data_IF_456561603501
#
_entry.id   IF_456561603501
#
_cell.length_a   1.000
_cell.length_b   1.000
_cell.length_c   1.000
_cell.angle_alpha   90.00
_cell.angle_beta   90.00
_cell.angle_gamma   90.00
#
_symmetry.space_group_name_H-M   'P 1'
#
loop_
_entity.id
_entity.type
_entity.pdbx_description
1 polymer ?
#
# COMPACT_ATOMS: atom_id res chain seq x y z
N UNK A 1 -26.87 17.74 -48.15
CA UNK A 1 -27.19 16.56 -47.48
C UNK A 1 -25.97 16.23 -46.45
N UNK A 2 -25.35 17.01 -45.78
CA UNK A 2 -24.04 16.66 -44.84
C UNK A 2 -23.87 15.98 -44.27
N UNK A 3 -22.55 14.81 -44.97
CA UNK A 3 -21.86 14.04 -44.25
C UNK A 3 -21.39 13.97 -43.02
N UNK A 4 -21.45 13.50 -41.95
CA UNK A 4 -21.13 13.63 -40.91
C UNK A 4 -19.56 12.73 -40.39
N UNK A 5 -18.80 13.36 -40.55
CA UNK A 5 -17.23 13.20 -40.21
C UNK A 5 -17.62 12.22 -38.47
N UNK A 6 -17.68 11.39 -38.47
CA UNK A 6 -17.48 10.90 -37.21
C UNK A 6 -15.63 10.92 -36.29
N UNK A 7 -15.22 11.54 -35.62
CA UNK A 7 -14.17 11.49 -35.51
C UNK A 7 -14.31 10.74 -33.61
N UNK A 8 -13.74 9.31 -33.94
CA UNK A 8 -13.39 8.41 -32.70
C UNK A 8 -12.35 9.02 -31.98
N UNK A 9 -12.50 10.10 -30.59
CA UNK A 9 -11.65 9.92 -29.78
C UNK A 9 -11.25 8.78 -28.98
N UNK A 10 -10.02 8.61 -29.13
CA UNK A 10 -9.68 7.20 -28.29
C UNK A 10 -8.68 7.92 -26.66
N UNK A 11 -9.79 8.18 -26.28
CA UNK A 11 -9.62 8.35 -24.57
C UNK A 11 -8.15 7.34 -24.25
N UNK A 12 -6.79 7.78 -23.99
CA UNK A 12 -5.86 7.09 -23.04
C UNK A 12 -6.43 7.26 -21.77
N UNK A 13 -6.96 6.68 -20.81
CA UNK A 13 -6.79 6.42 -19.71
C UNK A 13 -5.43 5.41 -19.17
N UNK A 14 -4.91 6.70 -18.86
CA UNK A 14 -3.84 6.01 -18.41
C UNK A 14 -4.42 5.28 -17.14
N UNK A 15 -4.13 4.32 -16.70
CA UNK A 15 -4.92 3.52 -15.04
C UNK A 15 -3.14 3.51 -14.96
N UNK A 16 -3.55 4.41 -13.68
CA UNK A 16 -2.54 4.55 -12.45
C UNK A 16 -2.97 3.25 -11.76
N UNK A 17 -2.12 2.19 -11.94
CA UNK A 17 -2.18 0.86 -11.29
C UNK A 17 -1.09 1.32 -10.09
N UNK A 18 -1.98 1.14 -9.06
CA UNK A 18 -0.74 1.10 -7.54
C UNK A 18 -0.56 -0.14 -7.41
N UNK A 19 0.90 -0.38 -7.62
CA UNK A 19 1.70 -1.67 -7.17
C UNK A 19 0.85 -2.31 -5.31
N UNK A 20 0.24 -3.51 -6.15
CA UNK A 20 -0.15 -4.56 -4.46
C UNK A 20 1.11 -4.58 -3.79
N UNK A 21 1.14 -4.60 -2.72
CA UNK A 21 2.03 -5.06 -1.37
C UNK A 21 1.56 -6.04 -1.26
N UNK A 22 2.74 -7.03 -1.51
CA UNK A 22 2.30 -9.07 -1.83
C UNK A 22 2.90 -9.29 -0.33
N UNK A 23 4.28 -8.81 0.13
CA UNK A 23 4.42 -9.27 1.50
C UNK A 23 5.11 -8.17 2.37
N UNK A 24 5.33 -8.43 3.89
CA UNK A 24 5.74 -7.53 4.83
C UNK A 24 6.12 -8.27 6.31
N UNK A 25 6.69 -7.45 7.24
CA UNK A 25 7.11 -7.44 8.45
C UNK A 25 6.04 -7.14 9.35
N UNK A 26 5.12 -7.63 10.27
CA UNK A 26 3.85 -6.93 10.94
C UNK A 26 4.49 -7.17 12.57
N UNK A 27 4.69 -5.63 13.22
CA UNK A 27 4.93 -5.57 14.56
C UNK A 27 4.33 -4.78 15.44
N UNK A 28 3.53 -5.17 16.91
CA UNK A 28 3.10 -3.79 17.32
C UNK A 28 3.91 -3.90 18.89
N UNK A 29 3.85 -3.01 19.67
CA UNK A 29 4.38 -2.90 20.89
C UNK A 29 3.54 -2.30 21.48
N UNK A 30 3.00 -2.54 23.06
CA UNK A 30 2.09 -1.76 23.82
C UNK A 30 2.84 -1.85 24.95
N UNK A 31 3.03 -0.40 25.60
CA UNK A 31 3.51 -0.06 27.31
C UNK A 31 2.56 0.18 28.20
N UNK A 32 2.50 -0.49 29.18
CA UNK A 32 1.78 0.11 30.09
C UNK A 32 2.67 1.46 31.03
N UNK A 33 2.14 2.16 31.49
CA UNK A 33 2.40 3.00 31.85
C UNK A 33 4.09 3.08 33.07
N UNK A 34 4.73 4.27 33.34
CA UNK A 34 5.84 4.15 33.30
C UNK A 34 6.21 3.82 35.14
N UNK A 35 5.06 3.68 35.96
CA UNK A 35 5.20 3.19 37.21
C UNK A 35 5.25 1.66 37.26
N UNK A 36 5.14 0.59 36.23
CA UNK A 36 5.80 -0.74 35.77
C UNK A 36 7.01 -0.71 35.54
N UNK A 37 7.49 -1.58 35.14
CA UNK A 37 8.74 -2.23 34.97
C UNK A 37 9.09 -2.02 33.28
N UNK A 38 7.93 -2.14 32.68
CA UNK A 38 7.72 -1.23 31.60
C UNK A 38 8.43 -1.72 30.05
N UNK A 39 8.95 -3.23 30.37
CA UNK A 39 9.05 -3.84 28.58
C UNK A 39 7.68 -3.98 28.28
N UNK A 40 7.49 -3.57 27.08
CA UNK A 40 6.23 -4.09 25.82
C UNK A 40 5.64 -5.01 25.83
N UNK A 41 4.47 -5.15 25.58
CA UNK A 41 3.82 -6.75 25.06
C UNK A 41 4.13 -6.62 23.80
N UNK A 42 4.79 -7.36 23.15
CA UNK A 42 4.86 -7.77 21.30
C UNK A 42 4.30 -9.06 20.62
N UNK A 43 3.94 -8.36 19.69
CA UNK A 43 3.31 -9.62 18.76
C UNK A 43 4.26 -9.11 17.26
N UNK A 44 4.39 -10.25 16.54
CA UNK A 44 5.09 -10.35 15.74
C UNK A 44 5.22 -11.11 14.38
N UNK A 45 4.79 -10.86 13.35
CA UNK A 45 4.27 -11.55 12.26
C UNK A 45 5.67 -11.40 11.21
N UNK A 46 6.50 -12.20 10.79
CA UNK A 46 7.73 -12.20 9.79
C UNK A 46 7.56 -12.45 8.44
N UNK A 47 7.81 -11.92 7.41
CA UNK A 47 8.21 -12.12 5.98
C UNK A 47 6.33 -12.73 5.36
N UNK A 48 5.34 -12.07 6.17
CA UNK A 48 3.86 -12.48 5.90
C UNK A 48 3.50 -12.24 4.55
N UNK A 49 2.69 -13.28 3.84
CA UNK A 49 2.40 -12.84 2.57
C UNK A 49 0.67 -12.79 3.26
N UNK A 50 0.55 -11.08 2.00
CA UNK A 50 -0.93 -10.41 2.06
C UNK A 50 -2.05 -11.07 1.53
N UNK A 51 -2.73 -11.61 2.57
CA UNK A 51 -3.93 -12.26 2.13
C UNK A 51 -5.58 -12.02 2.36
N UNK A 52 -6.01 -13.05 2.81
CA UNK A 52 -7.25 -13.02 3.59
C UNK A 52 -7.02 -12.91 4.90
N UNK A 53 -7.67 -12.19 6.21
CA UNK A 53 -7.64 -12.00 7.46
C UNK A 53 -6.66 -11.20 7.49
N UNK A 54 -6.46 -11.20 9.13
CA UNK A 54 -5.28 -10.27 9.70
C UNK A 54 -3.86 -10.70 9.16
N UNK A 55 -2.95 -10.12 9.12
CA UNK A 55 -1.56 -10.66 8.57
C UNK A 55 -0.64 -10.73 10.22
N UNK A 56 -1.41 -10.02 11.26
CA UNK A 56 -0.86 -9.82 12.89
C UNK A 56 -2.19 -9.97 13.80
N UNK A 57 -1.82 -11.43 14.44
CA UNK A 57 -3.15 -11.28 15.19
C UNK A 57 -2.99 -12.36 16.55
N UNK A 58 -3.65 -13.18 17.45
CA UNK A 58 -2.89 -13.68 18.30
C UNK A 58 -2.21 -14.87 18.45
N UNK A 59 -1.90 -15.04 17.42
CA UNK A 59 -1.36 -16.37 16.94
C UNK A 59 0.23 -15.61 16.61
N UNK A 60 0.47 -14.55 16.57
CA UNK A 60 1.54 -14.15 16.22
C UNK A 60 2.31 -13.43 17.55
N UNK A 61 2.31 -14.01 18.93
CA UNK A 61 2.37 -13.46 19.93
C UNK A 61 4.30 -13.97 20.49
N UNK A 62 4.97 -12.86 20.78
CA UNK A 62 6.29 -12.73 21.01
C UNK A 62 6.73 -12.96 22.36
N UNK A 63 6.04 -11.45 23.07
CA UNK A 63 6.43 -11.44 24.52
C UNK A 63 5.59 -10.99 25.19
N UNK A 64 5.80 -11.24 26.37
CA UNK A 64 4.60 -10.47 27.17
C UNK A 64 5.13 -10.29 28.91
N UNK A 65 6.61 -9.17 28.89
CA UNK A 65 7.44 -9.28 30.60
C UNK A 65 6.78 -9.57 31.35
N UNK A 66 5.66 -8.59 31.83
CA UNK A 66 4.56 -7.79 32.66
C UNK A 66 3.69 -9.20 32.74
N UNK A 67 3.21 -10.13 31.98
CA UNK A 67 1.95 -10.87 32.15
C UNK A 67 1.07 -10.23 32.24
N UNK A 68 0.74 -8.91 31.53
CA UNK A 68 -1.10 -8.44 31.73
C UNK A 68 -1.86 -9.50 30.44
N UNK A 69 -3.12 -8.66 30.47
CA UNK A 69 -3.99 -9.55 30.11
C UNK A 69 -4.80 -8.21 28.44
N UNK A 70 -4.15 -7.47 28.14
CA UNK A 70 -4.54 -6.12 27.07
C UNK A 70 -3.21 -5.82 26.76
N UNK A 71 -3.77 -4.88 25.45
CA UNK A 71 -2.71 -4.13 24.69
C UNK A 71 -3.00 -5.44 23.21
N UNK A 72 -3.56 -6.07 22.94
CA UNK A 72 -3.95 -6.38 21.70
C UNK A 72 -4.39 -5.32 20.74
N UNK A 73 -3.61 -5.38 19.87
CA UNK A 73 -3.87 -4.82 18.15
C UNK A 73 -3.67 -5.79 16.54
N UNK A 74 -4.63 -6.06 16.23
CA UNK A 74 -4.37 -6.92 15.11
C UNK A 74 -4.44 -5.98 14.32
N UNK A 75 -3.62 -6.43 12.83
CA UNK A 75 -2.94 -5.85 12.08
C UNK A 75 -3.56 -6.23 10.28
N UNK A 76 -4.30 -5.95 9.77
CA UNK A 76 -4.84 -6.55 8.35
C UNK A 76 -4.53 -5.43 7.25
N UNK A 77 -4.23 -5.70 6.29
CA UNK A 77 -3.98 -4.97 4.50
C UNK A 77 -5.28 -5.83 3.81
N UNK A 78 -5.66 -4.88 3.52
CA UNK A 78 -6.54 -5.22 2.56
C UNK A 78 -5.63 -4.76 0.93
N UNK A 79 -5.48 -5.80 0.00
CA UNK A 79 -4.54 -5.47 -1.06
C UNK A 79 -5.49 -4.64 -2.16
N UNK A 80 -6.49 -4.54 -2.34
CA UNK A 80 -7.49 -4.26 -3.26
C UNK A 80 -7.94 -2.51 -2.52
N UNK A 81 -8.26 -2.13 -1.93
CA UNK A 81 -8.06 -0.95 -1.22
C UNK A 81 -6.92 -0.16 -0.48
N UNK A 82 -5.79 -1.29 -0.74
CA UNK A 82 -4.66 -0.57 0.10
C UNK A 82 -4.74 0.00 1.31
N UNK A 83 -5.60 -0.56 2.52
CA UNK A 83 -5.77 -0.16 3.72
C UNK A 83 -5.50 -0.84 4.42
N UNK A 84 -4.21 -0.71 5.35
CA UNK A 84 -4.23 -1.07 7.18
C UNK A 84 -5.16 -0.57 7.72
N UNK A 85 -5.29 -1.93 8.66
CA UNK A 85 -6.54 -1.60 9.66
C UNK A 85 -5.48 -2.32 10.79
N UNK A 86 -5.97 -1.15 11.65
CA UNK A 86 -5.35 -1.73 13.16
C UNK A 86 -6.48 -1.55 13.59
N UNK A 87 -7.28 -3.14 14.58
CA UNK A 87 -7.95 -3.07 15.38
C UNK A 87 -7.89 -3.73 17.08
N UNK A 88 -8.22 -2.97 17.66
CA UNK A 88 -8.14 -3.05 18.94
C UNK A 88 -9.12 -4.33 19.69
N UNK A 89 -8.74 -5.54 20.25
CA UNK A 89 -9.23 -6.72 20.70
C UNK A 89 -9.36 -6.42 22.46
N UNK A 90 -9.00 -5.11 22.87
CA UNK A 90 -9.42 -4.64 24.02
C UNK A 90 -9.76 -3.16 24.76
N UNK A 91 -9.92 -2.95 25.81
CA UNK A 91 -10.19 -1.56 26.58
C UNK A 91 -8.91 -1.31 27.54
N UNK A 92 -8.28 -2.10 27.74
CA UNK A 92 -6.90 -1.51 28.69
C UNK A 92 -6.76 -0.47 28.09
N UNK A 93 -6.19 0.39 29.90
CA UNK A 93 -4.86 1.54 29.67
C UNK A 93 -3.48 1.47 28.86
N UNK A 94 -3.06 1.81 28.94
CA UNK A 94 -1.52 1.83 28.15
C UNK A 94 -0.91 3.47 27.80
N UNK A 95 0.93 3.51 27.78
CA UNK A 95 0.92 4.93 27.53
C UNK A 95 1.42 5.12 26.30
N UNK A 96 1.96 3.81 25.57
CA UNK A 96 2.19 3.72 24.44
C UNK A 96 1.81 2.70 23.80
N UNK A 97 1.75 2.96 22.14
CA UNK A 97 1.62 1.78 21.42
C UNK A 97 2.11 2.19 19.84
N UNK A 98 3.07 1.38 19.70
CA UNK A 98 3.60 1.47 18.39
C UNK A 98 2.94 0.23 17.29
N UNK A 99 2.86 0.04 16.41
CA UNK A 99 2.27 -0.48 15.10
C UNK A 99 3.68 -0.05 13.96
N UNK A 100 4.12 -1.65 13.22
CA UNK A 100 5.16 -1.39 12.49
C UNK A 100 4.48 -2.12 11.16
N UNK A 101 4.46 -1.76 10.31
CA UNK A 101 4.95 -2.83 8.88
C UNK A 101 5.84 -2.61 7.99
N UNK A 102 7.59 -3.27 7.87
CA UNK A 102 8.26 -3.09 7.51
C UNK A 102 9.12 -3.98 6.72
N UNK A 103 10.09 -4.33 6.17
CA UNK A 103 10.57 -4.89 4.91
C UNK A 103 9.37 -5.20 3.53
N UNK A 104 8.90 -4.08 3.49
CA UNK A 104 7.34 -4.30 2.74
C UNK A 104 8.14 -4.62 1.24
N UNK A 105 7.46 -5.68 0.49
CA UNK A 105 7.72 -6.36 -0.93
C UNK A 105 6.37 -6.03 -1.62
N UNK A 106 6.87 -5.22 -2.93
CA UNK A 106 5.82 -4.69 -3.38
C UNK A 106 5.74 -5.97 -5.02
N UNK A 107 4.38 -6.14 -5.50
CA UNK A 107 4.35 -6.59 -6.47
C UNK A 107 5.51 -5.90 -7.81
N UNK A 108 5.34 -5.03 -7.98
CA UNK A 108 6.06 -4.04 -9.02
C UNK A 108 7.15 -3.93 -8.54
N UNK A 109 8.52 -3.99 -9.13
CA UNK A 109 9.79 -4.01 -9.25
C UNK A 109 9.99 -1.74 -9.64
N UNK A 110 10.40 -1.76 -8.27
CA UNK A 110 10.85 -0.37 -8.46
C UNK A 110 9.44 0.55 -7.60
N UNK A 111 8.46 -0.04 -7.13
CA UNK A 111 7.59 0.72 -6.15
C UNK A 111 8.11 1.07 -5.06
N UNK A 112 7.18 1.99 -4.74
CA UNK A 112 7.36 2.68 -2.94
C UNK A 112 6.67 2.98 -2.23
N UNK A 113 6.53 3.51 -0.73
CA UNK A 113 5.48 4.34 -0.68
C UNK A 113 5.54 5.56 -0.91
N UNK A 114 4.62 6.23 -1.25
CA UNK A 114 4.68 7.60 -1.49
C UNK A 114 3.72 8.85 -0.41
N UNK A 115 3.27 8.07 0.52
CA UNK A 115 2.09 8.46 1.16
C UNK A 115 0.97 8.02 2.20
N UNK A 116 0.79 8.07 3.17
CA UNK A 116 0.15 7.39 4.22
C UNK A 116 -1.02 8.36 4.87
N UNK A 117 -2.27 8.07 4.39
CA UNK A 117 -3.10 9.15 4.84
C UNK A 117 -4.09 8.32 6.04
N UNK A 118 -4.46 8.40 7.22
CA UNK A 118 -5.62 8.38 8.27
C UNK A 118 -6.73 8.31 7.83
N UNK A 119 -7.91 7.58 7.70
CA UNK A 119 -9.47 7.55 7.15
C UNK A 119 -9.99 7.95 8.65
N UNK A 120 -9.67 7.00 9.45
CA UNK A 120 -10.36 6.73 10.30
C UNK A 120 -9.50 6.43 11.77
N UNK A 121 -10.02 7.13 12.89
CA UNK A 121 -9.40 7.20 14.23
C UNK A 121 -10.11 6.80 15.19
N UNK A 122 -10.51 5.66 15.05
CA UNK A 122 -11.38 5.20 16.60
C UNK A 122 -10.47 4.06 17.46
N UNK A 123 -9.15 4.05 17.27
CA UNK A 123 -8.12 3.09 17.74
C UNK A 123 -8.57 2.92 19.70
N UNK A 124 -8.34 4.79 20.22
CA UNK A 124 -8.59 4.81 21.25
C UNK A 124 -9.48 5.88 21.61
N UNK A 125 -9.75 5.75 23.34
CA UNK A 125 -11.26 6.41 23.26
C UNK A 125 -11.24 7.86 23.33
N UNK A 126 -9.90 8.25 23.74
CA UNK A 126 -9.45 9.53 23.73
C UNK A 126 -9.27 10.83 22.79
N UNK A 127 -9.70 9.64 20.98
CA UNK A 127 -8.98 10.18 20.13
C UNK A 127 -8.06 10.69 19.81
N UNK A 128 -6.96 9.84 20.25
CA UNK A 128 -5.47 10.54 20.34
C UNK A 128 -5.01 10.37 18.98
N UNK A 129 -4.26 11.16 18.38
CA UNK A 129 -3.77 11.61 16.92
C UNK A 129 -2.42 11.20 17.13
N UNK A 130 -2.22 9.70 15.76
CA UNK A 130 -1.45 8.91 15.62
C UNK A 130 -0.19 9.87 15.20
N UNK A 131 1.45 9.82 15.42
CA UNK A 131 2.44 9.82 14.72
C UNK A 131 2.32 8.98 13.71
N UNK A 132 2.88 9.73 12.34
CA UNK A 132 2.99 8.30 11.23
C UNK A 132 4.30 8.96 10.24
N UNK A 133 5.47 7.54 10.83
CA UNK A 133 6.61 8.02 9.80
C UNK A 133 6.68 6.48 8.71
N UNK A 134 7.21 7.26 7.81
CA UNK A 134 7.08 6.23 6.68
C UNK A 134 8.84 6.31 5.84
N UNK A 135 9.10 5.18 5.16
CA UNK A 135 10.01 4.98 4.25
C UNK A 135 9.50 4.57 2.78
N UNK A 136 10.85 4.08 2.06
CA UNK A 136 10.20 3.86 1.07
C UNK A 136 10.02 2.16 0.72
N UNK A 137 9.71 1.48 1.66
CA UNK A 137 9.72 0.30 2.09
C UNK A 137 8.78 -0.22 3.46
N UNK A 138 8.52 0.83 4.69
CA UNK A 138 8.38 0.89 5.90
C UNK A 138 7.15 1.60 6.30
N UNK A 139 6.57 1.89 7.11
CA UNK A 139 5.48 2.14 7.81
C UNK A 139 5.55 1.95 9.49
N UNK A 140 5.50 2.58 10.17
CA UNK A 140 5.49 3.17 11.87
C UNK A 140 4.29 4.37 12.25
N UNK A 141 3.28 3.61 12.91
CA UNK A 141 2.64 4.47 13.72
C UNK A 141 2.48 4.20 14.80
N UNK A 142 2.31 5.63 15.66
CA UNK A 142 2.48 5.71 16.93
C UNK A 142 2.09 6.33 17.85
N UNK A 143 0.86 5.86 18.81
CA UNK A 143 0.12 5.95 19.88
C UNK A 143 1.08 6.84 21.00
N UNK A 144 0.95 8.15 21.73
CA UNK A 144 1.52 8.16 23.19
C UNK A 144 0.72 9.21 23.45
N UNK A 145 0.49 8.88 24.72
CA UNK A 145 0.02 9.73 26.16
C UNK A 145 0.93 10.24 27.22
N UNK A 146 2.02 9.86 27.34
CA UNK A 146 3.18 10.07 28.07
C UNK A 146 3.28 11.64 27.84
N UNK A 147 3.20 12.34 29.68
CA UNK A 147 3.04 11.00 31.36
C UNK A 147 1.92 10.29 31.07
N UNK A 148 0.89 10.80 30.61
CA UNK A 148 -0.41 9.62 30.79
C UNK A 148 -0.61 8.58 30.04
N UNK A 149 -2.15 8.32 30.36
CA UNK A 149 -2.32 6.97 30.06
C UNK A 149 -3.57 7.44 28.31
N UNK A 150 -3.75 6.30 28.05
CA UNK A 150 -4.78 6.20 27.12
C UNK A 150 -5.41 4.89 27.26
N UNK A 151 -6.61 4.77 26.84
CA UNK A 151 -7.55 3.21 26.97
C UNK A 151 -7.83 2.84 25.15
N UNK A 152 -7.69 2.31 24.60
CA UNK A 152 -7.90 1.28 23.74
C UNK A 152 -9.91 1.48 24.02
N UNK A 153 -10.27 1.58 22.70
CA UNK A 153 -11.57 1.63 22.43
C UNK A 153 -12.51 0.33 22.12
N UNK A 154 -11.80 -0.82 22.01
CA UNK A 154 -12.05 -1.84 21.29
C UNK A 154 -12.63 -1.71 19.66
N UNK A 155 -12.29 -0.51 19.04
CA UNK A 155 -12.55 0.06 18.11
C UNK A 155 -11.43 -0.23 17.04
N UNK A 156 -11.60 0.84 15.82
CA UNK A 156 -10.16 0.42 14.82
C UNK A 156 -9.84 1.90 13.92
N UNK A 157 -8.77 2.06 14.00
CA UNK A 157 -8.06 3.33 13.00
C UNK A 157 -7.80 2.21 11.48
N UNK A 158 -7.64 2.99 10.33
CA UNK A 158 -7.42 2.72 8.99
C UNK A 158 -6.12 3.70 8.20
N UNK A 159 -5.66 2.68 7.54
CA UNK A 159 -4.75 4.13 6.90
C UNK A 159 -4.48 3.57 5.46
N UNK A 160 -4.87 4.62 4.58
CA UNK A 160 -4.71 3.77 3.33
C UNK A 160 -3.02 4.48 2.76
N UNK A 161 -2.57 2.92 2.33
CA UNK A 161 -1.28 3.40 1.55
C UNK A 161 -1.48 4.11 0.33
N UNK A 162 -0.39 4.82 0.07
CA UNK A 162 -0.45 5.02 -1.56
C UNK A 162 1.10 4.93 -1.99
N UNK A 163 1.53 4.75 -3.14
CA UNK A 163 2.76 3.91 -3.61
C UNK A 163 2.92 4.80 -5.01
N UNK A 164 4.01 4.52 -4.94
CA UNK A 164 4.94 5.34 -6.73
C UNK A 164 5.39 4.60 -7.30
N UNK A 165 5.86 4.60 -8.35
CA UNK A 165 7.31 3.84 -9.19
C UNK A 165 7.97 5.06 -9.19
N UNK A 166 9.39 4.64 -8.21
CA UNK A 166 10.75 4.88 -7.97
C UNK A 166 11.13 5.34 -9.08
N UNK A 167 11.35 6.77 -9.80
CA UNK A 167 11.97 7.64 -10.84
C UNK A 167 13.66 6.65 -10.62
N UNK A 168 14.35 5.73 -11.55
CA UNK A 168 15.15 5.03 -11.91
C UNK A 168 15.08 3.85 -12.61
N UNK A 169 14.19 3.12 -12.31
CA UNK A 169 13.26 1.78 -13.11
C UNK A 169 12.68 2.64 -14.07
N UNK A 170 13.70 2.68 -15.48
CA UNK A 170 13.22 2.50 -16.77
C UNK A 170 12.55 1.30 -17.54
N UNK A 171 11.11 1.57 -17.02
CA UNK A 171 10.46 0.32 -17.80
C UNK A 171 10.83 0.28 -19.54
N UNK A 172 11.21 -0.81 -19.74
CA UNK A 172 11.51 -0.92 -21.51
C UNK A 172 10.30 -0.69 -21.99
N UNK A 173 10.11 0.94 -22.28
CA UNK A 173 8.55 1.26 -23.34
C UNK A 173 9.07 -0.13 -24.42
N UNK A 174 8.12 -1.02 -24.62
CA UNK A 174 8.34 -1.29 -25.99
C UNK A 174 8.05 -0.36 -26.94
N UNK A 175 9.40 -0.41 -27.78
CA UNK A 175 8.96 0.44 -29.38
C UNK A 175 7.54 0.83 -29.75
N UNK A 176 6.92 1.81 -30.04
CA UNK A 176 5.15 1.68 -30.71
C UNK A 176 6.38 1.13 -31.88
N UNK A 177 4.81 0.39 -32.28
CA UNK A 177 4.84 -0.76 -33.61
C UNK A 177 4.20 0.13 -34.63
N UNK A 178 4.95 1.31 -34.76
CA UNK A 178 4.49 2.57 -35.36
C UNK A 178 5.41 2.09 -36.87
N UNK A 179 6.78 1.96 -36.34
CA UNK A 179 8.09 1.26 -37.27
C UNK A 179 7.56 0.52 -38.04
N UNK A 180 6.60 -1.09 -37.70
CA UNK A 180 6.45 -1.42 -38.73
C UNK A 180 4.58 -1.35 -39.71
N UNK A 181 4.46 -0.39 -39.86
CA UNK A 181 3.28 0.39 -40.17
C UNK A 181 3.80 1.15 -41.56
N UNK A 182 5.47 1.89 -41.47
CA UNK A 182 6.08 2.19 -42.47
C UNK A 182 6.59 1.35 -43.43
N UNK A 183 6.91 0.03 -43.41
CA UNK A 183 7.26 -1.03 -43.81
C UNK A 183 6.28 -1.14 -44.79
N UNK A 184 4.63 -1.56 -44.17
CA UNK A 184 3.74 -2.08 -45.22
C UNK A 184 3.08 -0.78 -46.13
N UNK A 185 3.08 0.24 -45.61
CA UNK A 185 2.83 1.23 -46.20
C UNK A 185 3.39 1.63 -47.62
N UNK A 186 5.11 1.05 -47.53
CA UNK A 186 5.94 1.30 -49.14
C UNK A 186 5.73 -0.04 -49.73
N UNK A 187 5.16 -0.97 -49.67
CA UNK A 187 5.31 -1.86 -50.46
C UNK A 187 3.97 -1.82 -51.35
N UNK A 188 2.90 -1.01 -51.13
CA UNK A 188 1.81 -1.04 -51.65
C UNK A 188 1.41 0.16 -52.63
N UNK A 189 2.77 0.92 -52.33
CA UNK A 189 2.90 2.20 -53.59
C UNK A 189 4.09 2.02 -54.27
N UNK A 190 4.71 0.54 -54.35
CA UNK A 190 5.34 0.45 -55.39
C UNK A 190 4.89 -0.38 -56.25
N UNK A 191 3.80 -1.00 -56.37
CA UNK A 191 2.91 -2.05 -56.80
C UNK A 191 2.14 -1.60 -57.89
N UNK A 192 1.83 -0.18 -57.47
CA UNK A 192 0.46 0.64 -58.38
C UNK A 192 1.22 0.90 -59.44
N UNK A 193 2.78 1.41 -59.43
CA UNK A 193 3.59 2.33 -60.70
C UNK A 193 3.85 1.35 -62.01
N UNK A 194 3.64 0.47 -61.97
CA UNK A 194 3.59 -0.61 -63.19
C UNK A 194 2.48 -0.82 -64.17
N UNK A 195 1.75 0.12 -64.65
CA UNK A 195 0.61 -0.17 -65.92
C UNK A 195 0.14 1.40 -66.34
N UNK A 196 1.20 2.28 -67.16
CA UNK A 196 0.88 2.62 -68.20
C UNK A 196 1.62 2.88 -68.71
N UNK A 197 2.59 2.64 -70.23
CA UNK A 197 3.15 3.10 -71.46
C UNK A 197 3.16 1.93 -72.18
N UNK A 198 2.48 0.97 -73.73
CA UNK A 198 2.87 0.91 -74.83
C UNK A 198 2.11 1.75 -75.43
N UNK A 199 2.25 2.47 -76.27
CA UNK A 199 1.81 2.95 -77.53
C UNK A 199 1.15 1.70 -78.58
N UNK A 200 -0.28 1.65 -79.46
CA UNK A 200 -0.23 1.60 -80.90
C UNK A 200 -1.70 2.28 -81.31
#
# INVERSE_FOLDING_TARGET
>A
MFMKVFVLFLTLFSLSCQAALIRADFRTESNLPDYRNGLPLIYQSLDKQIGAGAELDSDDFLQNPDGWSGGRVWMDFDPISSILTLSSRDDWDFQTFDAWMSNIVFAQAGETIANIVLLTNNLTQEGLVPVINMTDNSLHIAYSASPDVFLFSGGSATFKIETKQSQGVTQDIPEPTSAMLVLAGSFLLATRRRKRIILQ
#
